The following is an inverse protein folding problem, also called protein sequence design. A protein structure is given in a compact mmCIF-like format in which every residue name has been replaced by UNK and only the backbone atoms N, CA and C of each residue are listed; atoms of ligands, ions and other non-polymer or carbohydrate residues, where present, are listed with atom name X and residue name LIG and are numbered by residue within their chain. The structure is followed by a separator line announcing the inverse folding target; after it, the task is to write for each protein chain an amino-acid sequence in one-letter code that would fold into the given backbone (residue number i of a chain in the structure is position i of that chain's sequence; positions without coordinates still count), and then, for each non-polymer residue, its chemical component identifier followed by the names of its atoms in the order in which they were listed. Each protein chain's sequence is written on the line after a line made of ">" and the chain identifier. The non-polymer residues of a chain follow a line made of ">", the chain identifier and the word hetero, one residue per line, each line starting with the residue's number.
data_IF_164564782444
#
_entry.id   IF_164564782444
#
_cell.length_a   1.000
_cell.length_b   1.000
_cell.length_c   1.000
_cell.angle_alpha   90.00
_cell.angle_beta   90.00
_cell.angle_gamma   90.00
#
_symmetry.space_group_name_H-M   'P 1'
#
loop_
_entity.id
_entity.type
_entity.pdbx_description
1 polymer ?
#
# COMPACT_ATOMS: atom_id res chain seq x y z
N UNK A 1 -1.21 11.33 21.13
CA UNK A 1 -0.15 11.03 19.98
C UNK A 1 -0.64 10.12 18.54
N UNK A 2 -0.65 10.09 17.59
CA UNK A 2 -0.97 9.32 16.63
C UNK A 2 -0.12 8.36 16.03
N UNK A 3 0.05 7.20 16.18
CA UNK A 3 1.18 6.66 15.62
C UNK A 3 0.02 5.92 14.00
N UNK A 4 1.42 6.36 12.81
CA UNK A 4 0.84 5.75 11.78
C UNK A 4 2.35 4.71 11.52
N UNK A 5 2.03 3.75 10.39
CA UNK A 5 3.10 3.05 9.87
C UNK A 5 2.84 3.02 8.14
N UNK A 6 4.37 3.42 7.38
CA UNK A 6 4.79 3.17 5.93
C UNK A 6 5.82 1.84 6.26
N UNK A 7 5.73 1.50 5.20
CA UNK A 7 6.09 0.48 4.53
C UNK A 7 6.89 0.77 3.08
N UNK A 8 7.93 0.50 2.99
CA UNK A 8 9.03 0.60 1.95
C UNK A 8 8.98 -0.36 1.27
N UNK A 9 8.73 -0.57 -0.23
CA UNK A 9 9.44 -2.12 -0.97
C UNK A 9 10.02 -1.30 -1.87
N UNK A 10 12.00 -1.73 -1.37
CA UNK A 10 12.68 -1.72 -2.30
C UNK A 10 13.34 -3.04 -2.88
N UNK A 11 13.94 -2.67 -3.98
CA UNK A 11 14.54 -3.83 -4.65
C UNK A 11 16.21 -3.30 -4.74
N UNK A 12 17.11 -4.80 -4.53
CA UNK A 12 18.36 -4.61 -4.11
C UNK A 12 18.75 -5.59 -5.58
N UNK A 13 19.36 -4.81 -7.05
CA UNK A 13 19.83 -5.01 -8.21
C UNK A 13 21.48 -4.83 -7.80
N UNK A 14 21.95 -5.82 -7.16
CA UNK A 14 23.65 -5.58 -7.33
C UNK A 14 23.69 -4.82 -5.87
N UNK A 15 24.57 -3.15 -6.65
CA UNK A 15 24.69 -2.38 -5.63
C UNK A 15 23.85 -1.21 -5.53
N UNK A 16 22.87 -1.38 -6.58
CA UNK A 16 21.60 -0.46 -6.82
C UNK A 16 20.55 -1.00 -5.77
N UNK A 17 20.01 0.08 -5.42
CA UNK A 17 18.85 0.13 -4.58
C UNK A 17 17.25 1.36 -5.49
N UNK A 18 16.76 0.59 -5.72
CA UNK A 18 15.00 1.33 -6.09
C UNK A 18 14.29 0.93 -5.21
N UNK A 19 13.21 2.19 -5.46
CA UNK A 19 11.68 1.74 -4.35
C UNK A 19 10.77 1.25 -5.59
N UNK A 20 10.09 0.05 -5.05
CA UNK A 20 9.72 -0.69 -5.80
C UNK A 20 7.68 -0.09 -5.58
N UNK A 21 7.32 0.57 -4.23
CA UNK A 21 5.89 1.12 -3.95
C UNK A 21 6.01 0.73 -2.68
N UNK A 22 5.43 1.33 -2.43
CA UNK A 22 4.87 2.20 -0.91
C UNK A 22 3.54 1.72 -0.18
N UNK A 23 3.40 1.36 0.54
CA UNK A 23 2.25 1.21 1.65
C UNK A 23 1.93 1.81 2.44
N UNK A 24 0.80 2.27 2.71
CA UNK A 24 0.20 2.87 4.17
C UNK A 24 -0.85 2.04 4.73
N UNK A 25 -1.38 1.00 4.24
CA UNK A 25 -2.91 0.27 4.57
C UNK A 25 -1.89 -0.65 5.89
N UNK A 26 -2.50 -0.18 7.06
CA UNK A 26 -1.94 -1.78 7.77
C UNK A 26 -2.44 -3.38 7.19
N UNK A 27 -3.12 -3.61 6.15
CA UNK A 27 -3.38 -4.79 6.37
C UNK A 27 -2.62 -5.30 4.77
N UNK A 28 -2.18 -4.51 3.93
CA UNK A 28 -1.22 -4.42 3.12
C UNK A 28 -0.02 -5.09 3.32
N UNK A 29 0.74 -4.29 4.52
CA UNK A 29 1.87 -3.95 5.14
C UNK A 29 1.68 -5.34 6.10
N UNK A 30 0.82 -5.62 6.48
CA UNK A 30 0.68 -7.30 7.03
C UNK A 30 0.45 -8.30 6.19
N UNK A 31 -0.07 -8.16 5.22
CA UNK A 31 0.46 -8.97 3.89
C UNK A 31 1.49 -8.83 3.51
N UNK A 32 2.13 -8.30 3.14
CA UNK A 32 3.74 -8.27 2.37
C UNK A 32 4.58 -8.80 3.66
N UNK A 33 4.43 -8.68 5.18
CA UNK A 33 5.17 -8.95 5.95
C UNK A 33 5.02 -11.00 5.88
N UNK A 34 3.72 -11.14 6.17
CA UNK A 34 3.30 -12.79 5.55
C UNK A 34 3.96 -13.17 4.38
N UNK A 35 4.44 -12.41 3.63
CA UNK A 35 4.54 -12.85 1.95
C UNK A 35 6.42 -13.23 1.92
N UNK A 36 6.36 -11.77 2.57
CA UNK A 36 8.38 -12.05 2.89
C UNK A 36 8.68 -13.12 3.80
N UNK A 37 7.62 -13.13 4.83
CA UNK A 37 8.24 -14.41 6.02
C UNK A 37 8.23 -15.83 5.09
N UNK A 38 6.91 -16.10 3.90
CA UNK A 38 7.06 -17.29 3.30
C UNK A 38 7.84 -17.45 2.32
N UNK A 39 8.70 -16.44 1.96
CA UNK A 39 10.21 -16.49 0.70
C UNK A 39 9.23 -16.70 -0.21
N UNK A 40 7.96 -16.02 -0.66
CA UNK A 40 7.75 -15.88 -1.90
C UNK A 40 8.34 -14.99 -2.86
N UNK A 41 8.84 -15.44 -3.78
CA UNK A 41 9.26 -14.89 -5.12
C UNK A 41 8.34 -13.62 -5.42
N UNK A 42 7.56 -12.80 -5.52
CA UNK A 42 7.13 -12.03 -5.49
C UNK A 42 5.73 -11.67 -4.55
N UNK A 43 6.40 -10.85 -3.22
CA UNK A 43 5.14 -10.44 -2.44
C UNK A 43 4.62 -9.41 -2.36
N UNK A 44 4.60 -8.60 -3.59
CA UNK A 44 3.66 -7.47 -3.88
C UNK A 44 2.34 -8.23 -5.30
N UNK A 45 2.69 -9.12 -5.41
CA UNK A 45 2.06 -9.86 -6.53
C UNK A 45 -0.11 -10.00 -5.96
N UNK A 46 0.28 -10.09 -4.67
CA UNK A 46 -1.13 -10.44 -3.80
C UNK A 46 -1.91 -9.28 -3.88
N UNK A 47 -0.66 -8.30 -3.32
CA UNK A 47 -1.43 -6.58 -3.00
C UNK A 47 -1.98 -6.21 -4.03
N UNK A 48 -1.31 -6.53 -5.39
CA UNK A 48 -1.44 -5.77 -6.63
C UNK A 48 -3.01 -6.42 -6.98
N UNK A 49 -3.41 -8.07 -6.99
CA UNK A 49 -4.19 -8.36 -7.50
C UNK A 49 -5.57 -7.97 -6.49
N UNK A 50 -5.23 -7.74 -5.20
CA UNK A 50 -6.06 -7.60 -3.97
C UNK A 50 -6.35 -5.83 -4.48
N UNK A 51 -5.93 -4.84 -4.46
CA UNK A 51 -6.05 -3.35 -5.06
C UNK A 51 -7.02 -3.49 -6.56
N UNK A 52 -6.44 -4.12 -7.47
CA UNK A 52 -6.85 -4.85 -9.11
C UNK A 52 -8.52 -5.34 -8.51
N UNK A 53 -8.49 -5.95 -7.97
CA UNK A 53 -9.77 -6.64 -8.13
C UNK A 53 -10.89 -5.38 -6.78
N UNK A 54 -10.12 -5.20 -6.30
CA UNK A 54 -11.09 -4.21 -5.06
C UNK A 54 -11.53 -2.66 -6.17
N UNK A 55 -10.27 -2.26 -7.18
CA UNK A 55 -11.21 -1.20 -8.47
C UNK A 55 -12.36 -1.79 -8.84
N UNK A 56 -11.78 -3.33 -9.47
CA UNK A 56 -12.87 -3.79 -10.47
C UNK A 56 -14.33 -4.11 -9.47
N UNK A 57 -14.72 -4.44 -8.38
CA UNK A 57 -15.32 -4.62 -7.44
C UNK A 57 -16.35 -3.45 -7.52
N UNK A 58 -15.57 -2.11 -7.10
CA UNK A 58 -16.14 -0.59 -6.88
C UNK A 58 -16.35 0.35 -8.30
N UNK A 59 -16.19 -0.56 -9.33
CA UNK A 59 -16.18 0.36 -10.42
C UNK A 59 -17.66 -0.74 -10.84
N UNK A 60 -17.95 -2.16 -10.55
CA UNK A 60 -19.42 -2.73 -10.73
C UNK A 60 -20.40 -2.59 -10.39
N UNK A 61 -20.14 -2.02 -8.59
CA UNK A 61 -20.95 -1.49 -7.75
C UNK A 61 -21.65 -0.21 -8.28
N UNK A 62 -20.50 0.30 -8.71
CA UNK A 62 -20.77 2.26 -9.46
C UNK A 62 -21.74 2.23 -10.33
N UNK A 63 -21.42 1.04 -11.58
CA UNK A 63 -22.61 0.65 -12.97
C UNK A 63 -23.55 0.21 -12.27
N UNK A 64 -24.36 -0.62 -11.19
CA UNK A 64 -25.41 -1.43 -10.58
C UNK A 64 -25.93 0.33 -9.67
N UNK A 65 -25.26 1.11 -9.26
CA UNK A 65 -26.46 2.35 -8.57
C UNK A 65 -25.96 3.24 -9.59
N UNK A 66 -25.53 3.57 -10.54
CA UNK A 66 -26.20 4.17 -12.01
C UNK A 66 -27.14 3.71 -12.22
N UNK A 67 -27.08 2.56 -12.71
CA UNK A 67 -28.46 1.56 -13.52
C UNK A 67 -29.41 2.13 -12.58
N UNK A 68 -29.90 1.53 -11.22
CA UNK A 68 -30.52 1.61 -10.21
C UNK A 68 -31.09 2.84 -10.17
N UNK A 69 -30.38 3.89 -9.94
CA UNK A 69 -30.59 5.71 -10.00
C UNK A 69 -31.43 5.86 -11.42
N UNK A 70 -31.23 5.34 -12.26
CA UNK A 70 -31.92 5.25 -13.70
C UNK A 70 -33.04 5.06 -13.59
N UNK A 71 -33.67 4.05 -12.99
CA UNK A 71 -34.71 3.17 -13.09
C UNK A 71 -36.14 4.35 -12.60
N UNK A 72 -37.04 4.77 -13.96
CA UNK A 72 -38.27 5.57 -13.50
C UNK A 72 -39.22 5.10 -12.17
N UNK A 73 -39.20 4.17 -11.63
CA UNK A 73 -39.84 3.73 -10.21
C UNK A 73 -38.99 3.89 -9.43
N UNK A 74 -38.26 4.40 -9.53
CA UNK A 74 -37.52 4.19 -8.17
C UNK A 74 -37.85 5.54 -7.07
N UNK A 75 -38.29 4.52 -5.52
CA UNK A 75 -39.19 5.48 -4.39
C UNK A 75 -38.08 6.81 -3.90
N UNK A 76 -38.51 8.03 -4.07
CA UNK A 76 -38.15 9.18 -3.71
C UNK A 76 -36.66 8.76 -2.67
N UNK A 77 -37.04 7.74 -1.95
CA UNK A 77 -36.43 7.79 -0.13
C UNK A 77 -34.96 6.67 -1.01
N UNK A 78 -35.18 6.08 -2.05
CA UNK A 78 -33.96 5.07 -2.28
C UNK A 78 -33.36 6.13 -3.49
N UNK A 79 -33.86 6.88 -3.93
CA UNK A 79 -32.94 7.81 -5.16
C UNK A 79 -32.38 8.94 -4.13
N UNK A 80 -32.86 9.12 -2.87
CA UNK A 80 -32.15 10.30 -2.36
C UNK A 80 -31.03 9.25 -1.43
N UNK A 81 -31.21 8.28 -0.82
CA UNK A 81 -30.12 7.18 -0.61
C UNK A 81 -28.43 7.32 -1.46
N UNK A 82 -29.00 6.95 -2.37
CA UNK A 82 -28.12 6.81 -3.52
C UNK A 82 -27.67 7.76 -3.73
N UNK A 83 -28.29 9.15 -4.16
CA UNK A 83 -26.97 10.35 -4.34
C UNK A 83 -26.80 10.44 -2.84
N UNK A 84 -27.11 10.61 -1.61
CA UNK A 84 -26.04 10.67 -0.45
C UNK A 84 -25.25 9.74 -0.70
N UNK A 85 -25.00 8.42 -0.70
CA UNK A 85 -23.92 7.53 -0.74
C UNK A 85 -23.08 7.98 -1.93
N UNK A 86 -23.26 8.37 -3.01
CA UNK A 86 -22.36 9.00 -4.43
C UNK A 86 -21.50 9.97 -3.44
N UNK A 87 -22.26 11.04 -3.26
CA UNK A 87 -21.52 12.23 -2.19
C UNK A 87 -20.55 11.93 -1.34
N UNK A 88 -20.94 10.59 -0.57
CA UNK A 88 -19.85 9.85 0.34
C UNK A 88 -18.80 9.59 -0.32
N UNK A 89 -18.89 8.81 -1.31
CA UNK A 89 -17.54 8.10 -2.01
C UNK A 89 -17.34 9.08 -2.28
N UNK A 90 -17.46 9.99 -3.43
CA UNK A 90 -16.55 11.28 -3.75
C UNK A 90 -15.81 11.69 -2.57
N UNK A 91 -15.78 11.69 -1.41
CA UNK A 91 -15.50 12.90 -0.26
C UNK A 91 -14.25 11.75 0.42
N UNK A 92 -14.98 10.19 0.37
CA UNK A 92 -13.84 9.15 0.63
C UNK A 92 -12.84 9.01 -0.23
N UNK A 93 -13.04 9.30 -1.51
CA UNK A 93 -11.81 9.07 -2.83
C UNK A 93 -11.24 10.31 -2.34
N UNK A 94 -11.46 11.66 -2.39
CA UNK A 94 -10.73 12.84 -2.27
C UNK A 94 -9.58 12.70 -0.93
N UNK A 95 -10.83 12.57 0.18
CA UNK A 95 -9.60 12.27 1.26
C UNK A 95 -8.72 10.94 1.14
N UNK A 96 -8.72 9.59 0.25
CA UNK A 96 -7.94 8.88 0.08
C UNK A 96 -6.58 9.12 -0.73
N UNK A 97 -7.22 9.86 -1.97
CA UNK A 97 -5.75 10.91 -2.96
C UNK A 97 -5.00 11.76 -1.66
N UNK A 98 -5.55 13.09 -0.80
CA UNK A 98 -4.53 13.51 -0.14
C UNK A 98 -3.60 12.23 0.73
N UNK A 99 -4.40 11.24 1.32
CA UNK A 99 -3.92 10.70 1.75
C UNK A 99 -2.73 9.86 1.35
N UNK A 100 -2.69 9.54 -0.14
CA UNK A 100 -1.90 8.44 -1.13
C UNK A 100 -0.72 9.77 -1.11
N UNK A 101 -0.98 10.91 -1.04
CA UNK A 101 -0.24 12.42 -2.05
C UNK A 101 0.71 12.05 -0.52
N UNK A 102 -0.02 12.39 0.51
CA UNK A 102 1.10 12.51 1.56
C UNK A 102 1.64 11.01 1.95
N UNK A 103 1.03 10.22 1.84
CA UNK A 103 2.58 8.61 2.19
C UNK A 103 3.41 8.97 1.21
N UNK A 104 2.75 9.24 -0.01
CA UNK A 104 4.28 9.37 -1.02
C UNK A 104 5.55 10.62 -1.13
N UNK A 105 4.93 11.48 0.12
CA UNK A 105 5.85 12.25 0.13
C UNK A 105 6.83 11.91 1.76
N UNK A 106 6.39 11.58 2.28
CA UNK A 106 6.65 10.91 4.00
C UNK A 106 7.70 9.74 2.85
N UNK A 107 7.08 8.76 2.20
CA UNK A 107 8.18 7.63 1.80
C UNK A 107 9.58 7.76 0.97
N UNK A 108 9.52 9.06 0.02
CA UNK A 108 10.50 10.12 -0.56
C UNK A 108 11.50 10.05 0.22
N UNK A 109 10.91 11.05 0.91
CA UNK A 109 11.72 11.71 2.40
C UNK A 109 12.12 10.30 2.97
N UNK A 110 11.78 9.51 3.59
CA UNK A 110 12.31 8.01 4.27
C UNK A 110 13.44 7.28 3.54
N UNK A 111 13.19 7.05 2.29
CA UNK A 111 14.11 6.58 1.22
C UNK A 111 15.24 6.66 0.70
N UNK A 112 15.19 8.69 0.94
CA UNK A 112 16.49 8.85 1.12
C UNK A 112 17.20 8.71 2.48
N UNK A 113 16.86 9.00 3.07
CA UNK A 113 16.81 8.65 4.68
C UNK A 113 18.18 6.82 4.60
N UNK A 114 17.18 6.55 3.46
CA UNK A 114 17.47 4.66 3.87
C UNK A 114 19.08 4.51 2.75
N UNK A 115 19.10 5.17 1.94
CA UNK A 115 19.99 5.43 0.63
C UNK A 115 20.87 6.59 1.73
N UNK A 116 20.85 6.94 2.48
CA UNK A 116 22.29 7.19 3.32
C UNK A 116 22.70 6.24 4.08
N UNK A 117 21.82 5.57 4.61
CA UNK A 117 22.22 4.38 5.57
C UNK A 117 21.47 2.97 5.89
N UNK A 118 21.66 2.20 4.40
CA UNK A 118 20.84 0.92 4.51
C UNK A 118 20.67 0.03 5.28
N UNK A 119 21.32 0.26 6.21
CA UNK A 119 21.22 -1.22 7.34
C UNK A 119 19.94 0.04 8.28
N UNK A 120 19.59 0.93 7.90
CA UNK A 120 18.08 1.33 9.11
C UNK A 120 17.04 0.99 8.30
N UNK A 121 16.62 -0.09 8.78
CA UNK A 121 15.19 -0.84 7.75
C UNK A 121 14.01 -0.80 8.95
N UNK A 122 14.00 0.06 10.48
CA UNK A 122 13.09 0.30 10.92
C UNK A 122 13.23 1.20 11.57
N UNK A 123 12.54 1.83 11.79
CA UNK A 123 12.79 3.30 12.39
C UNK A 123 11.50 4.40 12.38
N UNK A 124 11.68 5.29 13.08
CA UNK A 124 10.90 6.94 13.02
C UNK A 124 10.36 8.08 12.75
N UNK A 125 10.02 8.60 12.01
CA UNK A 125 9.84 10.14 11.82
C UNK A 125 9.04 10.96 12.77
N UNK A 126 9.25 11.74 13.54
CA UNK A 126 8.48 12.31 14.97
C UNK A 126 8.11 13.68 14.39
N UNK A 127 6.54 14.12 13.98
CA UNK A 127 6.24 15.36 13.64
C UNK A 127 5.60 16.34 15.00
N UNK A 128 5.33 17.16 15.03
CA UNK A 128 4.37 17.70 16.27
C UNK A 128 3.28 17.19 16.91
N UNK A 129 2.80 16.59 16.08
CA UNK A 129 0.89 15.96 16.74
C UNK A 129 1.57 14.26 16.02
N UNK A 130 2.24 13.82 15.35
CA UNK A 130 2.05 12.40 15.20
C UNK A 130 3.11 11.86 15.18
N UNK A 131 3.38 10.65 15.45
CA UNK A 131 4.93 9.37 15.06
C UNK A 131 4.80 8.49 13.68
N UNK A 132 5.44 8.60 12.68
CA UNK A 132 5.07 7.69 11.24
C UNK A 132 5.85 6.80 11.59
N UNK A 133 6.10 5.38 11.97
CA UNK A 133 7.07 3.96 11.72
C UNK A 133 7.04 3.56 10.43
N UNK A 134 8.51 4.06 9.65
CA UNK A 134 8.72 3.31 8.39
C UNK A 134 9.54 2.17 8.98
N UNK A 135 9.03 1.20 8.16
CA UNK A 135 9.34 0.25 8.01
C UNK A 135 10.00 -0.16 6.17
N UNK A 136 11.21 -1.09 6.51
CA UNK A 136 11.79 -1.25 4.83
C UNK A 136 12.15 -2.78 4.17
N UNK A 137 11.36 -3.25 3.32
CA UNK A 137 11.41 -4.51 3.22
C UNK A 137 12.33 -4.61 1.62
N UNK A 138 14.07 -4.94 2.09
CA UNK A 138 14.38 -5.25 1.12
C UNK A 138 14.51 -6.50 0.14
N UNK A 139 13.92 -6.67 -0.56
CA UNK A 139 13.41 -7.66 -1.94
C UNK A 139 14.68 -7.55 -2.57
N UNK A 140 15.54 -8.85 -3.09
CA UNK A 140 16.98 -9.37 -3.54
C UNK A 140 16.67 -11.31 -3.89
N UNK A 141 16.99 -11.05 -4.65
CA UNK A 141 17.41 -12.63 -5.12
C UNK A 141 18.88 -13.21 -4.14
N UNK A 142 18.20 -13.58 -2.91
CA UNK A 142 19.46 -14.39 -2.25
C UNK A 142 19.02 -15.88 -3.02
N UNK A 143 20.22 -15.70 -3.96
CA UNK A 143 20.67 -17.09 -4.25
C UNK A 143 21.68 -16.99 -2.75
N UNK A 144 20.74 -18.07 -1.88
CA UNK A 144 22.11 -18.26 -0.60
C UNK A 144 23.54 -19.58 -1.72
N UNK A 145 24.49 -18.67 -1.33
CA UNK A 145 25.59 -18.82 -1.23
C UNK A 145 25.58 -20.20 -0.33
N UNK A 146 25.04 -21.34 -1.02
CA UNK A 146 25.43 -22.66 0.11
C UNK A 146 26.98 -22.36 0.00
N UNK A 147 27.24 -23.04 1.64
CA UNK A 147 28.91 -23.13 1.77
C UNK A 147 28.87 -24.47 0.75
N UNK A 148 29.87 -23.82 -0.24
CA UNK A 148 31.24 -24.63 -0.68
C UNK A 148 31.50 -25.98 0.61
N UNK A 149 30.99 -26.66 0.57
CA UNK A 149 31.60 -27.77 1.16
C UNK A 149 32.53 -28.94 0.57
N UNK A 150 33.89 -27.69 0.58
CA UNK A 150 35.37 -28.83 0.24
C UNK A 150 35.27 -29.63 1.17
N UNK A 151 35.18 -30.90 0.97
CA UNK A 151 35.93 -31.85 1.59
C UNK A 151 36.80 -32.78 0.69
N UNK A 152 38.14 -32.67 0.93
CA UNK A 152 38.91 -32.89 0.18
C UNK A 152 38.70 -34.52 0.30
#
# INVERSE_FOLDING_TARGET
>A
MKAAMIALVVRREGEALSLLDTLSDDREIALLESACDEGLTDPLQNIYDRRQRQVQEDNEFGDYVEELLSQPFLRPEIREHGVQWLKSKIRIEEYQKTEVEAAKTIADFAYRMFLENPKMTDFSLTGSATIIRVRVFVLGNEKAVAPQSNAA
#
